data_IF_050235313320
#
_entry.id   IF_050235313320
#
_cell.length_a   1.000
_cell.length_b   1.000
_cell.length_c   1.000
_cell.angle_alpha   90.00
_cell.angle_beta   90.00
_cell.angle_gamma   90.00
#
_symmetry.space_group_name_H-M   'P 1'
#
loop_
_entity.id
_entity.type
_entity.pdbx_description
1 polymer ?
#
# COMPACT_ATOMS: atom_id res chain seq x y z
N UNK A 1 17.83 16.36 -45.65
CA UNK A 1 17.83 14.88 -45.26
C UNK A 1 18.32 15.08 -43.78
N UNK A 2 19.06 16.08 -42.95
CA UNK A 2 19.16 16.29 -42.01
C UNK A 2 18.04 16.61 -40.88
N UNK A 3 17.50 17.06 -41.56
CA UNK A 3 16.06 17.52 -40.50
C UNK A 3 15.34 16.23 -40.66
N UNK A 4 15.40 15.75 -41.74
CA UNK A 4 13.78 14.51 -41.85
C UNK A 4 14.76 13.57 -40.51
N UNK A 5 15.76 12.89 -40.94
CA UNK A 5 16.59 12.32 -39.41
C UNK A 5 16.34 12.37 -38.20
N UNK A 6 16.77 14.09 -37.79
CA UNK A 6 16.50 14.16 -36.78
C UNK A 6 14.97 14.10 -36.11
N UNK A 7 13.66 14.11 -37.17
CA UNK A 7 12.62 14.09 -36.95
C UNK A 7 12.46 12.24 -36.37
N UNK A 8 12.57 11.76 -37.33
CA UNK A 8 12.61 10.17 -37.34
C UNK A 8 13.27 9.74 -36.06
N UNK A 9 14.32 10.16 -35.56
CA UNK A 9 15.16 9.96 -34.58
C UNK A 9 14.48 10.37 -32.94
N UNK A 10 13.49 11.67 -33.01
CA UNK A 10 12.82 11.92 -32.20
C UNK A 10 11.55 11.31 -31.96
N UNK A 11 10.82 10.37 -33.12
CA UNK A 11 9.67 9.80 -33.44
C UNK A 11 10.28 8.19 -33.00
N UNK A 12 10.95 8.18 -32.55
CA UNK A 12 11.44 6.31 -32.29
C UNK A 12 11.74 6.89 -30.74
N UNK A 13 12.46 7.47 -30.38
CA UNK A 13 12.65 7.99 -28.79
C UNK A 13 11.61 8.20 -28.17
N UNK A 14 10.45 8.98 -28.94
CA UNK A 14 9.16 8.97 -28.02
C UNK A 14 8.70 7.53 -28.03
N UNK A 15 8.88 6.88 -28.82
CA UNK A 15 7.97 5.39 -29.23
C UNK A 15 8.75 4.60 -28.36
N UNK A 16 9.91 4.36 -27.98
CA UNK A 16 10.55 3.58 -26.94
C UNK A 16 10.15 4.14 -25.29
N UNK A 17 9.85 5.70 -25.07
CA UNK A 17 9.67 5.92 -23.94
C UNK A 17 7.93 5.53 -23.91
N UNK A 18 7.14 5.34 -24.44
CA UNK A 18 5.67 4.62 -24.33
C UNK A 18 5.89 2.97 -24.04
N UNK A 19 7.13 2.57 -24.34
CA UNK A 19 6.54 0.69 -24.54
C UNK A 19 7.26 0.36 -22.77
N UNK A 20 7.78 1.50 -21.91
CA UNK A 20 7.77 1.07 -20.42
C UNK A 20 7.09 0.99 -19.58
N UNK A 21 6.05 0.74 -19.82
CA UNK A 21 4.96 0.48 -18.77
C UNK A 21 5.36 -1.03 -18.18
N UNK A 22 6.06 -1.01 -17.56
CA UNK A 22 6.10 -2.14 -16.63
C UNK A 22 4.91 -2.31 -15.65
N UNK A 23 3.79 -2.85 -15.66
CA UNK A 23 2.79 -3.71 -14.99
C UNK A 23 2.99 -4.66 -14.06
N UNK A 24 3.75 -4.15 -13.13
CA UNK A 24 4.19 -4.73 -11.63
C UNK A 24 2.98 -5.22 -10.99
N UNK A 25 2.49 -6.15 -11.44
CA UNK A 25 0.67 -6.57 -10.68
C UNK A 25 1.57 -7.64 -9.90
N UNK A 26 1.58 -7.63 -8.04
CA UNK A 26 1.94 -8.26 -7.31
C UNK A 26 1.03 -9.38 -7.38
N UNK A 27 2.16 -10.80 -6.91
CA UNK A 27 0.92 -11.95 -7.37
C UNK A 27 -0.10 -12.18 -6.20
N UNK A 28 -0.55 -11.63 -5.54
CA UNK A 28 -1.63 -11.65 -4.26
C UNK A 28 -1.65 -10.13 -4.69
N UNK A 29 -3.31 -9.46 -4.16
CA UNK A 29 -3.84 -9.10 -4.25
C UNK A 29 -3.93 -8.66 -2.42
N UNK A 30 -3.87 -7.42 -2.26
CA UNK A 30 -3.99 -6.59 -0.84
C UNK A 30 -5.55 -7.22 -0.11
N UNK A 31 -4.82 -8.28 1.27
CA UNK A 31 -5.41 -8.50 2.51
C UNK A 31 -7.03 -7.38 2.22
N UNK A 32 -7.97 -7.97 2.07
CA UNK A 32 -9.81 -7.61 2.71
C UNK A 32 -9.25 -6.64 3.90
N UNK A 33 -9.76 -5.33 3.60
CA UNK A 33 -9.63 -4.87 5.15
C UNK A 33 -11.00 -5.15 5.92
N UNK A 34 -10.20 -4.68 7.33
CA UNK A 34 -11.26 -5.50 8.11
C UNK A 34 -12.12 -4.49 8.81
N UNK A 35 -13.46 -4.61 8.54
CA UNK A 35 -14.33 -3.68 9.25
C UNK A 35 -14.36 -3.06 10.68
N UNK A 36 -14.36 -1.86 10.83
CA UNK A 36 -14.46 -1.28 12.59
C UNK A 36 -15.70 -1.94 13.70
N UNK A 37 -15.69 -2.47 14.58
CA UNK A 37 -16.16 -3.13 15.52
C UNK A 37 -16.76 -1.97 15.87
N UNK A 38 -18.29 -1.79 16.09
CA UNK A 38 -18.80 -0.72 17.39
C UNK A 38 -19.55 -1.29 17.89
N UNK A 39 -19.07 -0.94 19.46
CA UNK A 39 -20.00 -1.70 20.34
C UNK A 39 -20.32 -0.38 21.40
N UNK A 40 -21.10 0.00 22.36
CA UNK A 40 -21.27 0.76 23.00
C UNK A 40 -20.65 2.35 22.67
N UNK A 41 -20.98 2.67 21.86
CA UNK A 41 -20.60 4.12 21.66
C UNK A 41 -18.59 4.33 20.71
N UNK A 42 -18.32 3.03 21.10
CA UNK A 42 -17.22 2.50 21.15
C UNK A 42 -16.71 2.07 19.70
N UNK A 43 -15.50 2.57 18.36
CA UNK A 43 -15.11 1.96 17.06
C UNK A 43 -13.84 1.56 17.57
N UNK A 44 -14.05 -0.23 17.56
CA UNK A 44 -12.20 -0.84 17.77
C UNK A 44 -12.04 -0.99 16.02
N UNK A 45 -10.90 -0.99 16.05
CA UNK A 45 -10.00 -0.61 15.18
C UNK A 45 -8.46 -1.72 15.14
N UNK A 46 -8.14 -2.26 14.49
CA UNK A 46 -6.84 -3.01 14.13
C UNK A 46 -5.83 -2.13 12.70
N UNK A 47 -5.08 -1.42 13.45
CA UNK A 47 -4.69 -0.29 12.13
C UNK A 47 -3.86 -1.10 11.58
N UNK A 48 -3.86 -0.92 10.66
CA UNK A 48 -2.62 -1.63 9.37
C UNK A 48 -1.51 -1.03 9.35
N UNK A 49 -1.12 0.34 9.39
CA UNK A 49 0.05 1.22 10.05
C UNK A 49 0.94 0.45 10.87
N UNK A 50 0.30 0.29 12.18
CA UNK A 50 0.97 -0.23 13.08
C UNK A 50 0.19 -1.75 13.85
N UNK A 51 1.01 -2.66 13.26
CA UNK A 51 0.67 -4.37 13.36
C UNK A 51 0.79 -4.39 14.93
N UNK A 52 -0.12 -5.52 15.23
CA UNK A 52 -0.11 -5.66 16.76
C UNK A 52 -1.11 -5.03 17.36
N UNK A 53 -1.97 -3.83 17.02
CA UNK A 53 -2.48 -2.95 18.03
C UNK A 53 -3.87 -3.27 18.16
N UNK A 54 -4.57 -2.83 18.80
CA UNK A 54 -6.54 -2.53 18.67
C UNK A 54 -6.70 -1.39 19.34
N UNK A 55 -6.94 -0.22 18.67
CA UNK A 55 -7.87 0.88 19.03
C UNK A 55 -8.96 0.97 19.94
N UNK A 56 -9.00 1.86 20.73
CA UNK A 56 -10.41 2.28 20.53
C UNK A 56 -10.75 4.06 20.45
N UNK A 57 -11.46 4.10 19.49
CA UNK A 57 -12.02 5.70 19.60
C UNK A 57 -13.50 6.10 20.16
N UNK A 58 -13.31 6.87 20.57
CA UNK A 58 -14.81 7.73 20.83
C UNK A 58 -15.52 7.62 19.17
N UNK A 59 -16.72 7.06 18.98
CA UNK A 59 -17.52 6.72 17.49
C UNK A 59 -17.79 8.27 17.28
N UNK A 60 -18.84 8.96 18.19
CA UNK A 60 -19.20 10.36 18.04
C UNK A 60 -18.34 11.33 17.68
N UNK A 61 -17.08 11.25 18.37
CA UNK A 61 -16.20 12.92 18.74
C UNK A 61 -14.83 12.17 17.54
N UNK A 62 -14.87 11.12 17.85
CA UNK A 62 -13.60 10.52 16.53
C UNK A 62 -12.07 10.51 17.42
N UNK A 63 -12.14 10.55 18.71
CA UNK A 63 -11.28 11.09 20.06
C UNK A 63 -10.66 9.60 20.11
N UNK A 64 -9.37 9.31 19.95
CA UNK A 64 -8.71 8.31 20.57
C UNK A 64 -9.12 8.29 22.17
N UNK A 65 -9.31 6.68 23.03
CA UNK A 65 -9.57 6.80 24.04
C UNK A 65 -8.14 5.96 24.51
N UNK A 66 -7.93 5.21 23.69
CA UNK A 66 -6.77 4.40 24.07
C UNK A 66 -6.32 2.89 23.32
N UNK A 67 -5.34 2.64 23.48
CA UNK A 67 -4.57 1.97 22.59
C UNK A 67 -4.31 0.66 23.33
N UNK A 68 -4.27 -0.99 22.50
CA UNK A 68 -3.65 -1.55 23.38
C UNK A 68 -2.83 -2.69 22.20
N UNK A 69 -1.35 -3.42 22.78
CA UNK A 69 -0.54 -4.28 22.19
C UNK A 69 -0.95 -5.34 22.70
N UNK A 70 -1.02 -6.13 21.48
CA UNK A 70 -1.47 -7.74 21.29
C UNK A 70 -0.23 -8.44 21.37
N UNK A 71 0.26 -8.24 19.99
CA UNK A 71 1.95 -8.90 19.82
C UNK A 71 2.88 -8.02 19.55
N UNK A 72 4.11 -8.57 19.14
CA UNK A 72 5.19 -7.97 18.92
C UNK A 72 5.37 -8.16 17.36
N UNK A 73 5.24 -7.61 16.28
CA UNK A 73 5.59 -7.57 15.15
C UNK A 73 7.42 -7.98 14.68
N UNK A 74 7.90 -8.67 14.66
CA UNK A 74 9.37 -8.98 14.15
C UNK A 74 9.23 -9.41 12.52
N UNK A 75 10.03 -8.62 11.86
CA UNK A 75 9.94 -8.83 10.95
C UNK A 75 11.23 -8.81 10.48
N UNK A 76 11.67 -10.20 10.00
CA UNK A 76 12.79 -11.33 9.55
C UNK A 76 13.25 -10.92 7.98
N UNK A 77 14.36 -9.74 7.99
CA UNK A 77 14.91 -9.20 6.72
C UNK A 77 14.89 -10.35 5.53
N UNK A 78 15.17 -11.64 6.25
CA UNK A 78 15.39 -12.55 5.74
C UNK A 78 14.68 -13.63 4.86
N UNK A 79 13.09 -13.15 4.79
CA UNK A 79 12.22 -13.77 4.04
C UNK A 79 12.83 -13.68 2.14
N UNK A 80 13.54 -14.52 2.05
CA UNK A 80 13.96 -14.54 0.48
C UNK A 80 13.27 -15.05 -0.03
N UNK A 81 11.97 -14.28 -0.95
CA UNK A 81 11.14 -15.30 -1.67
C UNK A 81 12.06 -16.25 -2.96
N UNK A 82 11.87 -17.80 -2.68
CA UNK A 82 12.02 -18.51 -3.50
C UNK A 82 11.35 -17.79 -4.99
N UNK A 83 12.27 -17.19 -5.56
CA UNK A 83 12.39 -16.85 -6.86
C UNK A 83 11.81 -18.54 -8.05
#
# INVERSE_FOLDING_TARGET
MKKFFKNVLILIFIFFTLMTKNNVQAKIAAPKEVEPLIYNGIKFTAPHNHHGFIEAWNNDTGEKLWDLKIYDVFIFMFERDKQ
#
